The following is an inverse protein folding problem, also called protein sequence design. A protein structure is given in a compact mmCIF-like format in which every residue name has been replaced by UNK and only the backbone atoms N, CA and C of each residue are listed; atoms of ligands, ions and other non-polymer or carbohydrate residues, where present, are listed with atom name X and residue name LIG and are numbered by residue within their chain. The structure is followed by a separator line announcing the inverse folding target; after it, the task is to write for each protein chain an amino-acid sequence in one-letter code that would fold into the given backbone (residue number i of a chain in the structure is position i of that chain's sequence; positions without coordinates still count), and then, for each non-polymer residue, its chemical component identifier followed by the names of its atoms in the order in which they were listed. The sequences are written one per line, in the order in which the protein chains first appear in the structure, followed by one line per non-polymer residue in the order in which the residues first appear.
data_IF_778084379546
#
_entry.id   IF_778084379546
#
_cell.length_a   1.000
_cell.length_b   1.000
_cell.length_c   1.000
_cell.angle_alpha   90.00
_cell.angle_beta   90.00
_cell.angle_gamma   90.00
#
_symmetry.space_group_name_H-M   'P 1'
#
loop_
_entity.id
_entity.type
_entity.pdbx_description
1 polymer ?
#
# COMPACT_ATOMS: atom_id res chain seq x y z
N UNK A 1 -15.51 -2.43 14.45
CA UNK A 1 -14.35 -2.19 13.51
C UNK A 1 -14.18 -2.73 12.68
N UNK A 2 -14.35 -1.82 11.30
CA UNK A 2 -14.32 -2.95 10.13
C UNK A 2 -12.08 -2.77 10.40
N UNK A 3 -12.23 -4.50 9.90
CA UNK A 3 -10.73 -4.39 9.31
C UNK A 3 -10.44 -4.42 8.06
N UNK A 4 -10.05 -3.72 7.65
CA UNK A 4 -10.49 -3.00 6.03
C UNK A 4 -9.27 -3.02 5.70
N UNK A 5 -8.05 -3.26 6.32
CA UNK A 5 -6.58 -3.52 6.25
C UNK A 5 -6.75 -5.09 5.39
N UNK A 6 -6.40 -5.10 3.94
CA UNK A 6 -5.72 -5.59 2.97
C UNK A 6 -4.75 -6.13 2.83
N UNK A 7 -4.69 -7.95 2.93
CA UNK A 7 -3.32 -8.41 3.02
C UNK A 7 -2.61 -8.74 1.32
N UNK A 8 -1.72 -8.36 1.26
CA UNK A 8 -0.89 -8.59 -0.24
C UNK A 8 0.24 -8.81 -0.31
N UNK A 9 0.78 -9.54 0.98
CA UNK A 9 2.34 -10.19 0.74
C UNK A 9 2.34 -10.93 0.05
N UNK A 10 1.35 -12.20 -0.61
CA UNK A 10 1.34 -13.14 -1.36
C UNK A 10 1.47 -12.55 -2.69
N UNK A 11 1.56 -11.06 -2.96
CA UNK A 11 1.44 -10.51 -4.71
C UNK A 11 2.69 -10.13 -4.70
N UNK A 12 2.77 -10.17 -6.01
CA UNK A 12 4.65 -10.08 -6.72
C UNK A 12 4.10 -8.37 -6.62
N UNK A 13 5.50 -7.75 -6.67
CA UNK A 13 5.57 -5.86 -6.44
C UNK A 13 5.14 -5.33 -8.02
N UNK A 14 4.75 -5.81 -9.40
CA UNK A 14 4.21 -5.68 -10.49
C UNK A 14 2.50 -6.12 -10.35
N UNK A 15 1.72 -7.06 -9.82
CA UNK A 15 0.90 -7.37 -9.17
C UNK A 15 0.02 -6.02 -8.46
N UNK A 16 0.63 -6.05 -7.30
CA UNK A 16 0.68 -5.21 -6.16
C UNK A 16 0.74 -3.73 -6.70
N UNK A 17 1.56 -3.54 -7.61
CA UNK A 17 1.44 -1.86 -8.24
C UNK A 17 -0.44 -1.75 -8.97
N UNK A 18 -0.06 -2.55 -9.83
CA UNK A 18 -1.32 -2.56 -10.95
C UNK A 18 -2.75 -2.37 -9.85
N UNK A 19 -2.77 -3.45 -8.36
CA UNK A 19 -4.00 -3.58 -7.60
C UNK A 19 -4.35 -1.87 -6.53
N UNK A 20 -3.12 -1.31 -6.14
CA UNK A 20 -2.82 -0.18 -5.86
C UNK A 20 -3.16 1.03 -7.08
N UNK A 21 -2.74 1.02 -8.36
CA UNK A 21 -3.37 1.99 -9.10
C UNK A 21 -5.06 1.99 -9.51
N UNK A 22 -5.50 0.80 -9.19
CA UNK A 22 -7.02 0.08 -9.67
C UNK A 22 -7.88 0.95 -8.37
N UNK A 23 -7.02 0.63 -7.03
CA UNK A 23 -7.73 1.06 -5.78
C UNK A 23 -7.43 2.68 -5.37
N UNK A 24 -6.81 2.80 -5.85
CA UNK A 24 -6.14 4.62 -5.47
C UNK A 24 -7.02 5.40 -6.40
N UNK A 25 -7.58 5.08 -7.77
CA UNK A 25 -8.14 5.63 -8.43
C UNK A 25 -9.52 5.35 -8.39
N UNK A 26 -10.06 4.64 -7.65
CA UNK A 26 -11.58 4.61 -7.17
C UNK A 26 -11.90 5.53 -5.97
N UNK A 27 -10.67 5.76 -5.32
CA UNK A 27 -10.84 6.10 -3.68
C UNK A 27 -11.21 7.82 -4.02
N UNK A 28 -12.13 8.52 -3.07
CA UNK A 28 -12.69 9.40 -2.39
C UNK A 28 -11.52 10.53 -2.14
N UNK A 29 -11.49 11.87 -2.80
CA UNK A 29 -10.43 12.63 -2.48
C UNK A 29 -10.32 13.20 -0.58
N UNK A 30 -9.26 12.36 -0.43
CA UNK A 30 -8.75 12.46 1.57
C UNK A 30 -8.89 10.74 1.75
N UNK A 31 -9.26 9.79 1.64
CA UNK A 31 -9.43 8.56 1.74
C UNK A 31 -8.07 7.81 1.48
N UNK A 32 -7.58 6.64 2.29
CA UNK A 32 -6.47 5.83 1.78
C UNK A 32 -7.00 4.58 2.04
N UNK A 33 -5.91 3.42 1.15
CA UNK A 33 -5.68 2.03 1.11
C UNK A 33 -4.86 1.93 2.49
N UNK A 34 -5.15 0.84 3.35
CA UNK A 34 -4.68 0.29 4.22
C UNK A 34 -4.41 -1.00 3.68
N UNK A 35 -3.11 -1.57 3.82
CA UNK A 35 -2.81 -2.94 3.27
C UNK A 35 -1.37 -3.64 4.42
N UNK A 36 -1.26 -4.55 4.01
CA UNK A 36 0.20 -5.38 5.00
C UNK A 36 0.91 -5.88 3.12
N UNK A 37 2.02 -5.50 3.56
CA UNK A 37 3.32 -6.31 2.65
C UNK A 37 4.49 -6.12 2.79
N UNK A 38 5.17 -7.12 2.28
CA UNK A 38 6.37 -7.14 2.31
C UNK A 38 7.58 -5.90 2.17
N UNK A 39 8.96 -6.31 3.25
CA UNK A 39 10.06 -5.54 3.12
C UNK A 39 10.15 -5.09 1.42
N UNK A 40 10.42 -5.73 0.84
CA UNK A 40 10.94 -5.68 -0.58
C UNK A 40 9.48 -5.19 -1.50
N UNK A 41 8.21 -5.10 -0.87
CA UNK A 41 7.28 -4.60 -1.80
C UNK A 41 6.84 -3.39 -1.45
N UNK A 42 6.82 -3.02 0.07
CA UNK A 42 7.12 -1.31 0.40
C UNK A 42 8.64 -0.66 -0.81
N UNK A 43 9.91 -0.85 -0.33
CA UNK A 43 10.65 -0.73 -0.96
C UNK A 43 10.54 -0.36 -2.50
N UNK A 44 9.54 -1.29 -3.45
CA UNK A 44 9.44 -1.55 -4.85
C UNK A 44 8.16 -0.18 -4.61
N UNK A 45 7.21 -0.25 -4.18
CA UNK A 45 6.11 0.19 -4.20
C UNK A 45 5.58 1.79 -3.81
N UNK A 46 6.63 2.17 -2.79
CA UNK A 46 6.05 3.51 -1.68
C UNK A 46 6.86 4.70 -2.33
N UNK A 47 7.58 4.37 -3.10
CA UNK A 47 8.68 5.34 -3.41
C UNK A 47 7.63 5.53 -4.82
N UNK A 48 7.53 5.23 -5.79
CA UNK A 48 6.87 5.44 -7.17
C UNK A 48 5.94 6.50 -6.65
N UNK A 49 4.83 5.86 -6.06
CA UNK A 49 3.54 6.81 -5.14
C UNK A 49 4.14 8.05 -4.42
N UNK A 50 4.92 7.80 -3.72
CA UNK A 50 5.31 9.10 -3.30
C UNK A 50 5.69 10.17 -3.70
N UNK A 51 6.35 9.83 -5.57
CA UNK A 51 6.89 10.43 -6.08
C UNK A 51 5.78 11.20 -7.30
N UNK A 52 4.31 10.48 -7.16
CA UNK A 52 3.21 10.87 -7.99
C UNK A 52 2.27 11.25 -7.00
N UNK A 53 2.52 12.49 -6.09
CA UNK A 53 1.84 13.35 -5.03
C UNK A 53 0.78 12.35 -4.19
N UNK A 54 1.28 10.93 -3.46
CA UNK A 54 0.59 10.54 -2.64
C UNK A 54 1.10 10.62 -1.18
N UNK A 55 0.56 10.55 -0.27
CA UNK A 55 1.21 10.50 0.99
C UNK A 55 1.16 9.05 1.45
N UNK A 56 2.21 8.39 1.58
CA UNK A 56 2.69 6.85 2.01
C UNK A 56 3.05 6.97 3.28
N UNK A 57 2.74 6.16 4.35
CA UNK A 57 3.40 5.72 5.35
C UNK A 57 3.20 4.32 5.75
N UNK A 58 4.07 3.70 6.22
CA UNK A 58 3.88 2.12 7.31
C UNK A 58 4.75 2.23 8.58
N UNK A 59 4.58 1.17 8.64
CA UNK A 59 5.27 0.43 10.09
C UNK A 59 5.48 -1.34 9.77
N UNK A 60 6.33 -1.36 10.50
CA UNK A 60 6.82 -2.55 10.79
C UNK A 60 6.03 -3.50 11.88
N UNK A 61 5.35 -4.43 11.00
CA UNK A 61 4.32 -5.45 12.21
C UNK A 61 5.12 -6.81 12.85
N UNK A 62 5.98 -7.08 11.44
CA UNK A 62 6.30 -8.44 12.00
C UNK A 62 7.73 -8.41 11.26
N UNK A 63 8.32 -9.56 10.98
CA UNK A 63 10.18 -10.19 10.50
C UNK A 63 10.14 -9.41 9.24
N UNK A 64 9.08 -9.78 8.24
CA UNK A 64 8.98 -9.04 6.76
C UNK A 64 7.75 -8.86 6.30
N UNK A 65 7.21 -7.93 7.03
CA UNK A 65 5.65 -7.54 7.38
C UNK A 65 5.22 -6.28 7.96
N UNK A 66 4.97 -5.97 6.42
CA UNK A 66 4.67 -4.05 7.33
C UNK A 66 3.29 -3.61 6.49
N UNK A 67 2.65 -2.81 7.35
CA UNK A 67 1.08 -2.09 7.47
C UNK A 67 1.10 -0.97 6.78
N UNK A 68 1.19 -0.72 5.25
CA UNK A 68 1.22 0.24 4.65
C UNK A 68 -0.09 1.14 4.52
N UNK A 69 0.24 2.36 4.30
CA UNK A 69 -1.17 3.24 4.34
C UNK A 69 -0.89 3.97 3.14
N UNK A 70 -1.71 4.48 2.42
CA UNK A 70 -1.32 5.15 1.21
C UNK A 70 -2.62 5.48 0.59
N UNK A 71 -2.61 7.07 0.40
CA UNK A 71 -3.95 8.38 0.55
C UNK A 71 -3.14 9.44 -0.38
N UNK A 72 -4.58 10.39 -1.16
CA UNK A 72 -3.92 11.19 -1.65
C UNK A 72 -4.28 12.73 -0.82
#
# INVERSE_FOLDING_TARGET
MENNTKDFTELTCTNLMIKLKILLNRLPNGDSVRFLATREQVDNTCTPFSGQGYRVSWDQRGENQFLVQIGR
#
